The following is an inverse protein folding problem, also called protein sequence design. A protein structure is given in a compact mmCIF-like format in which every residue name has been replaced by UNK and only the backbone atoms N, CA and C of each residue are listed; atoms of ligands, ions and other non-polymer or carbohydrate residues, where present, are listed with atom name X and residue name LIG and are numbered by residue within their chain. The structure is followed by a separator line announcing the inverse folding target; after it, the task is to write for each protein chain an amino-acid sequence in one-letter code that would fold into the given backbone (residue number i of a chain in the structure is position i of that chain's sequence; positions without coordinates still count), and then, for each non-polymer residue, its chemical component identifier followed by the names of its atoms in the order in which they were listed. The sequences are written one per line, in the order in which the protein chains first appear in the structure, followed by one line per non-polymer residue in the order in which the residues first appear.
data_IF_687867553836
#
_entry.id   IF_687867553836
#
_cell.length_a   1.000
_cell.length_b   1.000
_cell.length_c   1.000
_cell.angle_alpha   90.00
_cell.angle_beta   90.00
_cell.angle_gamma   90.00
#
_symmetry.space_group_name_H-M   'P 1'
#
loop_
_entity.id
_entity.type
_entity.pdbx_description
1 polymer ?
#
# COMPACT_ATOMS: atom_id res chain seq x y z
N UNK A 1 -26.51 -26.86 -19.60
CA UNK A 1 -25.44 -27.68 -20.24
C UNK A 1 -24.71 -26.48 -20.02
N UNK A 2 -23.87 -26.81 -18.83
CA UNK A 2 -22.59 -25.62 -18.99
C UNK A 2 -21.60 -25.45 -20.10
N UNK A 3 -20.85 -24.97 -20.46
CA UNK A 3 -19.87 -24.66 -21.69
C UNK A 3 -18.99 -24.19 -20.84
N UNK A 4 -18.16 -24.81 -20.03
CA UNK A 4 -17.24 -24.65 -19.27
C UNK A 4 -16.12 -23.73 -20.13
N UNK A 5 -15.78 -22.22 -20.28
CA UNK A 5 -14.83 -21.64 -21.29
C UNK A 5 -13.24 -22.36 -20.80
N UNK A 6 -12.41 -22.84 -21.50
CA UNK A 6 -10.85 -22.76 -21.24
C UNK A 6 -10.58 -21.59 -20.54
N UNK A 7 -10.36 -21.34 -19.70
CA UNK A 7 -9.43 -19.73 -19.50
C UNK A 7 -7.90 -20.24 -20.00
N UNK A 8 -7.92 -19.56 -21.02
CA UNK A 8 -6.59 -19.46 -21.47
C UNK A 8 -5.33 -19.18 -20.33
N UNK A 9 -4.26 -20.08 -20.50
CA UNK A 9 -3.17 -19.61 -19.82
C UNK A 9 -2.57 -17.80 -20.38
N UNK A 10 -3.22 -17.19 -19.83
CA UNK A 10 -2.79 -15.83 -20.11
C UNK A 10 -1.47 -15.90 -18.58
N UNK A 11 0.06 -16.03 -18.90
CA UNK A 11 0.65 -15.46 -18.53
C UNK A 11 0.45 -14.22 -17.54
N UNK A 12 0.85 -14.33 -15.78
CA UNK A 12 0.86 -13.44 -15.32
C UNK A 12 1.44 -12.01 -15.73
N UNK A 13 0.73 -10.29 -15.58
CA UNK A 13 1.25 -9.56 -16.49
C UNK A 13 2.47 -9.28 -15.22
N UNK A 14 3.84 -10.26 -15.42
CA UNK A 14 4.70 -9.55 -14.86
C UNK A 14 5.31 -8.23 -14.80
N UNK A 15 6.05 -7.87 -13.65
CA UNK A 15 6.92 -6.46 -13.43
C UNK A 15 7.82 -6.50 -15.12
N UNK A 16 7.78 -5.69 -16.32
CA UNK A 16 8.98 -5.55 -16.65
C UNK A 16 9.98 -5.49 -16.09
N UNK A 17 11.45 -6.00 -17.01
CA UNK A 17 11.91 -6.25 -17.13
C UNK A 17 13.17 -5.10 -17.96
N UNK A 18 14.13 -4.77 -17.44
CA UNK A 18 14.82 -3.79 -17.97
C UNK A 18 15.14 -3.81 -19.29
N UNK A 19 15.65 -5.17 -20.20
CA UNK A 19 15.67 -5.42 -21.87
C UNK A 19 14.35 -5.17 -22.50
N UNK A 20 13.40 -5.46 -21.82
CA UNK A 20 11.74 -5.27 -22.13
C UNK A 20 11.23 -3.77 -21.99
N UNK A 21 11.96 -2.64 -21.38
CA UNK A 21 11.64 -1.40 -21.06
C UNK A 21 10.79 -0.77 -22.32
N UNK A 22 9.41 0.05 -22.16
CA UNK A 22 8.97 0.43 -23.51
C UNK A 22 10.24 1.61 -24.32
N UNK A 23 10.52 1.64 -25.32
CA UNK A 23 11.11 2.73 -26.03
C UNK A 23 10.48 4.38 -25.38
N UNK A 24 8.74 4.48 -25.72
CA UNK A 24 8.17 5.45 -25.08
C UNK A 24 8.67 6.02 -24.33
N UNK A 25 8.66 5.35 -23.04
CA UNK A 25 8.77 6.01 -21.40
C UNK A 25 10.28 5.35 -21.11
N UNK A 26 11.68 5.31 -21.98
CA UNK A 26 12.70 4.83 -22.08
C UNK A 26 13.61 5.82 -20.64
N UNK A 27 12.70 7.36 -20.85
CA UNK A 27 13.46 8.06 -19.86
C UNK A 27 12.94 7.99 -18.47
N UNK A 28 12.26 6.84 -17.71
CA UNK A 28 11.65 6.75 -16.69
C UNK A 28 12.45 5.53 -16.34
N UNK A 29 13.28 4.97 -16.91
CA UNK A 29 13.35 3.75 -16.54
C UNK A 29 14.70 3.63 -14.93
N UNK A 30 15.46 4.56 -15.67
CA UNK A 30 16.25 4.77 -14.37
C UNK A 30 15.71 5.68 -12.94
N UNK A 31 14.59 5.82 -13.27
CA UNK A 31 14.18 6.48 -11.74
C UNK A 31 12.99 5.91 -10.93
N UNK A 32 12.47 5.87 -10.34
CA UNK A 32 11.35 5.68 -9.33
C UNK A 32 10.45 3.93 -10.12
N UNK A 33 10.04 4.61 -11.57
CA UNK A 33 9.65 3.84 -12.51
C UNK A 33 10.18 2.24 -12.42
N UNK A 34 11.54 2.32 -12.47
CA UNK A 34 12.37 1.57 -13.11
C UNK A 34 12.63 0.02 -11.79
N UNK A 35 12.42 1.41 -10.61
CA UNK A 35 13.26 0.48 -9.18
C UNK A 35 11.91 -0.20 -8.52
N UNK A 36 10.52 -0.07 -8.60
CA UNK A 36 9.79 -0.73 -8.61
C UNK A 36 8.74 -1.87 -9.27
N UNK A 37 8.51 -3.07 -8.42
CA UNK A 37 7.65 -3.72 -9.27
C UNK A 37 6.25 -3.22 -9.77
N UNK A 38 5.62 -2.32 -8.83
CA UNK A 38 4.53 -1.60 -8.96
C UNK A 38 4.39 -1.14 -10.62
N UNK A 39 5.65 -0.30 -10.30
CA UNK A 39 5.35 1.24 -11.57
C UNK A 39 5.55 0.37 -13.10
N UNK A 40 7.06 -0.98 -12.55
CA UNK A 40 7.37 -1.78 -13.85
C UNK A 40 6.22 -2.48 -14.41
N UNK A 41 5.31 -3.32 -13.66
CA UNK A 41 3.76 -3.74 -13.77
C UNK A 41 2.82 -2.72 -14.96
N UNK A 42 3.06 -1.72 -13.89
CA UNK A 42 2.04 -0.20 -14.64
C UNK A 42 2.91 0.19 -15.95
N UNK A 43 4.06 -0.36 -16.44
CA UNK A 43 5.00 0.30 -17.78
C UNK A 43 4.48 -1.02 -18.53
N UNK A 44 3.39 -1.85 -18.56
CA UNK A 44 3.21 -2.72 -19.33
C UNK A 44 2.17 -1.44 -20.20
N UNK A 45 1.34 -0.47 -19.84
CA UNK A 45 0.81 0.46 -20.08
C UNK A 45 1.82 2.21 -19.95
N UNK A 46 2.75 1.76 -21.11
CA UNK A 46 3.40 3.23 -21.11
C UNK A 46 2.45 4.73 -21.08
N UNK A 47 1.32 4.85 -21.74
CA UNK A 47 0.96 6.25 -21.65
C UNK A 47 0.07 6.50 -20.44
N UNK A 48 -0.30 4.82 -19.62
CA UNK A 48 -0.74 5.16 -18.02
C UNK A 48 0.42 5.89 -17.11
N UNK A 49 1.42 4.88 -17.25
CA UNK A 49 2.63 5.35 -16.01
C UNK A 49 3.25 6.59 -16.59
N UNK A 50 3.22 7.25 -17.70
CA UNK A 50 3.47 8.58 -17.91
C UNK A 50 2.47 9.93 -17.36
N UNK A 51 1.51 9.56 -17.10
CA UNK A 51 -0.32 10.25 -16.98
C UNK A 51 0.70 10.24 -15.54
N UNK A 52 1.12 8.81 -14.84
CA UNK A 52 0.96 8.53 -13.42
C UNK A 52 2.04 9.31 -12.52
N UNK A 53 2.95 9.88 -13.43
CA UNK A 53 3.86 10.25 -12.85
C UNK A 53 3.94 11.91 -12.24
N UNK A 54 3.69 13.04 -12.56
CA UNK A 54 3.30 13.85 -11.95
C UNK A 54 1.88 13.45 -11.15
N UNK A 55 1.18 13.00 -10.84
CA UNK A 55 -0.01 12.83 -10.16
C UNK A 55 0.96 12.13 -8.83
N UNK A 56 1.63 11.08 -8.77
CA UNK A 56 2.57 10.64 -8.55
C UNK A 56 3.12 11.27 -7.37
N UNK A 57 4.10 12.08 -8.05
CA UNK A 57 4.80 13.50 -7.76
C UNK A 57 4.79 14.14 -6.13
N UNK A 58 3.14 14.48 -6.70
CA UNK A 58 2.72 15.44 -5.98
C UNK A 58 2.55 14.08 -4.71
N UNK A 59 1.52 13.72 -4.82
CA UNK A 59 1.21 12.55 -3.62
C UNK A 59 2.00 11.86 -3.22
N UNK A 60 3.28 11.79 -3.19
CA UNK A 60 4.47 11.37 -2.69
C UNK A 60 5.09 11.91 -2.13
N UNK A 61 5.77 13.07 -2.77
CA UNK A 61 6.73 14.54 -2.45
C UNK A 61 6.00 15.40 -2.18
N UNK A 62 5.25 16.36 -2.99
CA UNK A 62 4.95 17.68 -3.14
C UNK A 62 3.60 17.98 -2.08
N UNK A 63 2.42 17.07 -1.37
CA UNK A 63 1.76 17.21 -0.49
C UNK A 63 1.17 17.35 0.79
N UNK A 64 0.74 18.16 1.10
CA UNK A 64 0.36 18.79 2.44
C UNK A 64 0.41 18.05 4.16
N UNK A 65 0.11 16.63 3.81
CA UNK A 65 0.19 15.79 4.37
C UNK A 65 1.54 15.70 5.20
N UNK A 66 2.61 15.79 4.93
CA UNK A 66 3.81 15.51 5.18
C UNK A 66 4.47 14.09 5.15
N UNK A 67 5.61 13.16 5.61
CA UNK A 67 6.00 12.27 5.52
C UNK A 67 5.56 11.16 6.31
N UNK A 68 5.22 11.92 7.91
CA UNK A 68 4.78 11.39 9.00
C UNK A 68 3.23 10.83 8.28
N UNK A 69 2.28 12.20 8.43
CA UNK A 69 0.81 11.82 8.02
C UNK A 69 0.50 11.21 6.76
N UNK A 70 1.36 11.00 5.57
CA UNK A 70 1.16 10.35 4.94
C UNK A 70 1.11 8.93 4.61
N UNK A 71 2.42 8.59 5.37
CA UNK A 71 2.69 7.34 5.84
C UNK A 71 1.79 6.22 6.66
N UNK A 72 1.15 7.11 7.38
CA UNK A 72 -0.59 6.74 8.24
C UNK A 72 -1.53 6.65 7.11
N UNK A 73 -1.79 7.36 6.15
CA UNK A 73 -3.02 6.83 5.28
C UNK A 73 -2.78 5.83 4.75
N UNK A 74 -1.38 5.69 4.27
CA UNK A 74 -1.23 4.28 3.68
C UNK A 74 -1.15 3.29 4.10
N UNK A 75 -0.54 3.17 5.22
CA UNK A 75 -0.33 2.05 6.32
C UNK A 75 -1.69 1.72 6.43
N UNK A 76 -2.73 2.42 6.54
CA UNK A 76 -4.92 2.19 6.91
C UNK A 76 -5.22 1.57 5.63
N UNK A 77 -4.47 2.61 4.25
CA UNK A 77 -5.28 2.28 3.25
C UNK A 77 -4.89 1.04 2.39
N UNK A 78 -3.51 0.69 2.67
CA UNK A 78 -2.91 -0.95 2.34
C UNK A 78 -3.47 -2.21 3.71
N UNK A 79 -3.72 -1.76 4.63
CA UNK A 79 -5.05 -2.39 5.82
C UNK A 79 -6.04 -2.70 5.21
N UNK A 80 -6.55 -1.95 4.74
CA UNK A 80 -8.26 -1.75 4.26
C UNK A 80 -8.41 -2.46 3.45
N UNK A 81 -7.14 -2.57 1.95
CA UNK A 81 -7.27 -2.87 0.67
C UNK A 81 -7.45 -4.53 0.92
N UNK A 82 -6.48 -4.64 1.87
CA UNK A 82 -5.66 -6.12 2.41
C UNK A 82 -4.18 -6.10 1.34
N UNK A 83 -3.93 -5.33 0.76
CA UNK A 83 -2.40 -5.25 -0.07
C UNK A 83 -1.14 -5.57 0.52
N UNK A 84 -0.82 -7.10 0.42
CA UNK A 84 0.36 -7.49 0.93
C UNK A 84 1.62 -6.08 0.53
N UNK A 85 1.68 -6.32 -0.70
CA UNK A 85 1.97 -5.39 -1.61
C UNK A 85 2.85 -4.46 -0.80
N UNK A 86 1.74 -3.33 -0.72
CA UNK A 86 1.83 -2.08 0.31
C UNK A 86 1.80 -2.02 1.01
N UNK A 87 1.39 -2.94 2.06
CA UNK A 87 1.70 -2.67 3.48
C UNK A 87 3.09 -3.04 3.93
N UNK A 88 3.81 -4.25 3.12
CA UNK A 88 5.04 -4.17 3.30
C UNK A 88 6.06 -3.25 3.04
N UNK A 89 5.65 -2.57 1.63
CA UNK A 89 6.51 -1.66 1.51
C UNK A 89 6.58 -0.36 1.88
N UNK A 90 5.54 -0.35 2.67
CA UNK A 90 5.16 0.66 3.65
C UNK A 90 5.37 0.90 5.41
N UNK A 91 5.55 -0.50 5.41
CA UNK A 91 5.89 -0.68 7.01
C UNK A 91 7.73 -0.12 6.74
N UNK A 92 8.61 -0.61 5.28
CA UNK A 92 9.81 -0.35 5.53
C UNK A 92 9.98 1.45 5.26
N UNK A 93 9.01 1.97 4.54
CA UNK A 93 9.09 3.41 4.37
C UNK A 93 8.40 3.71 5.61
N UNK A 94 7.43 3.11 7.02
CA UNK A 94 7.61 4.44 8.08
C UNK A 94 8.74 3.81 8.85
N UNK A 95 9.43 2.61 8.92
CA UNK A 95 10.80 2.29 10.28
C UNK A 95 12.13 3.54 9.36
N UNK A 96 11.78 3.66 8.02
CA UNK A 96 12.68 4.27 7.48
C UNK A 96 12.54 5.83 7.79
N UNK A 97 11.33 6.37 8.33
CA UNK A 97 10.91 7.90 8.94
C UNK A 97 10.91 7.93 10.24
N UNK A 98 11.43 6.56 11.28
CA UNK A 98 11.42 6.45 12.52
C UNK A 98 10.01 6.49 13.42
N UNK A 99 9.43 5.66 12.40
CA UNK A 99 8.11 4.68 13.35
C UNK A 99 8.73 3.80 14.41
N UNK A 100 7.78 3.15 15.47
CA UNK A 100 8.09 2.25 16.32
C UNK A 100 7.38 1.38 15.54
N UNK A 101 7.66 0.03 15.75
CA UNK A 101 7.00 -1.68 15.01
C UNK A 101 5.11 -1.45 16.09
N UNK A 102 5.72 -0.90 16.99
CA UNK A 102 4.16 -0.78 17.41
C UNK A 102 3.15 0.65 17.05
N UNK A 103 3.33 1.91 16.87
CA UNK A 103 2.92 2.42 16.43
C UNK A 103 2.49 1.63 14.82
N UNK A 104 3.29 1.56 13.92
CA UNK A 104 2.78 1.11 12.67
C UNK A 104 1.65 -0.26 12.77
N UNK A 105 1.90 -0.93 13.78
CA UNK A 105 0.78 -2.22 14.15
C UNK A 105 -0.26 -1.86 14.93
N UNK A 106 -0.43 -0.47 15.50
CA UNK A 106 -1.59 0.08 15.57
C UNK A 106 -2.49 0.67 14.79
N UNK A 107 -2.09 0.82 13.31
CA UNK A 107 -2.88 1.32 12.40
C UNK A 107 -3.75 0.56 11.62
N UNK A 108 -3.49 -1.13 12.40
CA UNK A 108 -4.38 -2.60 11.81
C UNK A 108 -5.11 -2.00 13.15
N UNK A 109 -5.05 -1.43 13.75
CA UNK A 109 -6.55 -1.36 15.11
C UNK A 109 -7.25 -0.39 15.12
N UNK A 110 -7.46 0.70 16.34
CA UNK A 110 -7.77 1.58 16.53
C UNK A 110 -7.04 2.36 16.72
N UNK A 111 -5.97 3.23 16.66
CA UNK A 111 -5.21 3.83 17.29
C UNK A 111 -5.47 5.16 17.94
N UNK A 112 -4.93 5.46 19.36
CA UNK A 112 -5.33 6.82 19.53
C UNK A 112 -4.99 8.32 18.87
N UNK A 113 -4.97 9.46 19.49
CA UNK A 113 -5.04 10.90 19.19
C UNK A 113 -5.28 11.23 17.53
N UNK A 114 -4.31 11.79 16.64
CA UNK A 114 -4.13 12.10 15.13
C UNK A 114 -4.17 11.05 14.61
N UNK A 115 -3.15 10.20 14.86
CA UNK A 115 -3.27 8.76 14.17
C UNK A 115 -4.56 7.93 14.16
N UNK A 116 -5.18 8.19 15.00
CA UNK A 116 -6.62 7.01 14.97
C UNK A 116 -7.87 8.00 14.53
N UNK A 117 -7.73 9.50 14.11
CA UNK A 117 -7.95 10.41 13.50
C UNK A 117 -7.88 10.11 12.02
N UNK A 118 -6.59 10.23 11.75
CA UNK A 118 -6.39 9.38 10.28
C UNK A 118 -7.25 8.32 10.14
N UNK A 119 -7.02 7.25 11.16
CA UNK A 119 -7.26 6.37 10.75
C UNK A 119 -8.54 6.43 10.29
N UNK A 120 -9.70 6.78 11.03
CA UNK A 120 -11.29 6.99 10.46
C UNK A 120 -11.72 7.46 9.86
N UNK A 121 -10.66 7.91 8.72
CA UNK A 121 -10.52 9.33 7.77
C UNK A 121 -10.62 8.56 6.35
N UNK A 122 -9.54 7.72 6.44
CA UNK A 122 -9.44 6.48 5.37
C UNK A 122 -10.87 5.32 5.71
N UNK A 123 -11.12 5.02 6.74
CA UNK A 123 -12.51 4.15 6.86
C UNK A 123 -13.10 4.36 6.33
N UNK A 124 -13.83 5.91 6.41
CA UNK A 124 -15.12 6.42 6.02
C UNK A 124 -14.52 6.76 4.29
N UNK A 125 -13.81 7.08 3.96
CA UNK A 125 -13.73 7.03 2.03
C UNK A 125 -13.93 5.57 1.91
N UNK A 126 -13.22 4.20 2.33
CA UNK A 126 -13.73 2.85 1.98
C UNK A 126 -15.05 2.73 2.36
N UNK A 127 -15.98 2.72 3.60
CA UNK A 127 -16.91 2.20 3.95
C UNK A 127 -18.11 3.15 3.64
N UNK A 128 -18.15 4.89 3.29
CA UNK A 128 -18.91 5.85 3.29
C UNK A 128 -18.94 6.45 1.63
N UNK A 129 -17.58 6.38 1.02
CA UNK A 129 -17.38 6.72 0.43
C UNK A 129 -17.21 8.31 -0.18
N UNK A 130 -16.92 8.77 1.37
CA UNK A 130 -17.13 10.00 1.92
C UNK A 130 -16.62 10.26 3.25
N UNK A 131 -16.17 11.89 3.81
CA UNK A 131 -15.90 12.16 5.05
C UNK A 131 -17.24 12.79 5.22
N UNK A 132 -18.15 12.09 6.59
CA UNK A 132 -18.67 12.76 6.86
C UNK A 132 -18.19 14.12 7.57
N UNK A 133 -19.45 14.95 7.71
CA UNK A 133 -19.33 16.32 7.62
C UNK A 133 -18.65 16.66 9.18
N UNK A 134 -18.84 16.22 10.09
CA UNK A 134 -18.03 16.10 11.32
C UNK A 134 -16.58 15.59 11.55
N UNK A 135 -16.64 14.70 10.82
CA UNK A 135 -15.35 13.96 10.75
C UNK A 135 -14.52 15.45 9.91
N UNK A 136 -14.62 15.40 8.70
CA UNK A 136 -14.30 16.64 7.94
C UNK A 136 -13.63 18.09 8.83
N UNK A 137 -14.57 18.12 9.41
CA UNK A 137 -14.61 19.49 9.99
C UNK A 137 -13.51 19.24 11.18
N UNK A 138 -13.28 18.12 11.78
CA UNK A 138 -12.13 17.87 13.00
C UNK A 138 -11.12 17.38 12.44
N UNK A 139 -11.11 16.82 11.50
CA UNK A 139 -9.71 16.51 10.40
C UNK A 139 -9.45 18.11 9.76
N UNK A 140 -9.96 18.63 9.04
CA UNK A 140 -9.52 20.19 8.86
C UNK A 140 -8.85 20.90 10.46
N UNK A 141 -9.54 20.71 11.17
CA UNK A 141 -8.98 21.52 12.64
C UNK A 141 -7.89 20.74 13.24
N UNK A 142 -7.20 19.76 12.91
CA UNK A 142 -6.41 19.11 13.12
C UNK A 142 -5.08 19.42 11.78
N UNK A 143 -5.61 18.92 10.98
CA UNK A 143 -4.29 18.79 9.85
C UNK A 143 -4.19 19.87 8.90
N UNK A 144 -5.21 20.63 8.33
CA UNK A 144 -5.55 22.31 7.73
C UNK A 144 -6.08 21.26 6.63
N UNK A 145 -7.44 22.00 6.02
CA UNK A 145 -8.19 21.68 4.94
C UNK A 145 -7.28 20.99 3.62
N UNK A 146 -6.08 21.75 3.39
CA UNK A 146 -4.89 21.70 2.17
C UNK A 146 -5.30 19.94 2.33
N UNK A 147 -4.27 19.48 3.51
CA UNK A 147 -3.82 17.87 3.78
C UNK A 147 -5.02 17.01 4.06
N UNK A 148 -6.37 17.32 4.07
CA UNK A 148 -7.70 16.95 3.81
C UNK A 148 -7.99 16.59 2.59
N UNK A 149 -7.84 17.00 1.34
CA UNK A 149 -7.60 16.87 0.32
C UNK A 149 -6.52 15.81 -0.13
N UNK A 150 -5.14 16.18 -0.12
CA UNK A 150 -4.30 15.30 -0.14
C UNK A 150 -4.29 13.92 0.86
N UNK A 151 -4.96 13.37 1.26
CA UNK A 151 -5.54 12.78 2.53
C UNK A 151 -6.56 11.81 1.19
N UNK A 152 -7.50 12.55 1.04
CA UNK A 152 -8.40 11.76 -0.19
C UNK A 152 -7.69 11.10 -1.11
N UNK A 153 -6.77 12.33 -1.49
CA UNK A 153 -6.26 11.80 -2.66
C UNK A 153 -5.51 11.00 -2.74
N UNK A 154 -4.55 11.01 -1.60
CA UNK A 154 -3.77 9.30 -1.12
C UNK A 154 -4.30 8.11 -0.91
N UNK A 155 -5.26 8.19 -0.45
CA UNK A 155 -6.77 6.76 -0.33
C UNK A 155 -6.39 6.69 -2.21
N UNK A 156 -7.40 7.14 -2.59
CA UNK A 156 -7.36 7.39 -4.00
C UNK A 156 -6.14 6.33 -4.84
N UNK A 157 -5.33 7.19 -5.03
CA UNK A 157 -3.96 6.78 -5.39
C UNK A 157 -3.74 5.66 -4.87
N UNK A 158 -3.29 5.04 -3.50
CA UNK A 158 -3.06 3.74 -3.41
C UNK A 158 -4.11 2.72 -3.56
N UNK A 159 -5.55 2.84 -3.34
CA UNK A 159 -6.49 2.26 -3.89
C UNK A 159 -6.43 1.82 -5.30
N UNK A 160 -5.63 2.54 -5.94
CA UNK A 160 -5.80 2.41 -7.52
C UNK A 160 -4.59 1.58 -7.68
N UNK A 161 -3.53 1.84 -7.27
CA UNK A 161 -1.68 1.26 -7.06
C UNK A 161 -2.36 -0.26 -6.62
N UNK A 162 -2.95 -0.35 -4.89
CA UNK A 162 -3.36 -1.69 -4.61
C UNK A 162 -3.80 -2.79 -5.47
N UNK A 163 -5.09 -1.97 -6.38
CA UNK A 163 -5.99 -2.69 -7.40
C UNK A 163 -4.94 -3.76 -8.15
N UNK A 164 -4.18 -2.12 -8.61
CA UNK A 164 -2.96 -3.37 -10.26
C UNK A 164 -2.07 -4.18 -9.53
N UNK A 165 -1.52 -4.01 -8.05
CA UNK A 165 -0.60 -4.69 -7.99
C UNK A 165 -1.53 -6.26 -6.99
N UNK A 166 -2.64 -6.12 -6.86
CA UNK A 166 -3.10 -7.18 -6.12
C UNK A 166 -4.00 -8.23 -7.84
N UNK A 167 -4.35 -7.09 -8.81
CA UNK A 167 -4.90 -8.09 -9.91
C UNK A 167 -4.04 -8.69 -10.45
N UNK A 168 -2.46 -8.70 -10.61
CA UNK A 168 -1.26 -9.06 -11.12
C UNK A 168 -0.66 -9.83 -10.12
N UNK A 169 -0.92 -10.21 -9.38
CA UNK A 169 0.04 -10.57 -8.22
C UNK A 169 1.75 -10.56 -8.28
N UNK A 170 1.51 -8.90 -8.20
CA UNK A 170 2.56 -8.12 -8.59
C UNK A 170 3.72 -8.85 -7.59
N UNK A 171 4.91 -9.21 -7.51
CA UNK A 171 5.86 -9.70 -6.87
C UNK A 171 6.62 -8.45 -5.79
N UNK A 172 7.06 -8.67 -4.50
CA UNK A 172 7.56 -7.71 -3.78
C UNK A 172 8.84 -7.38 -4.56
N UNK A 173 9.36 -6.21 -4.18
CA UNK A 173 10.87 -5.52 -4.18
C UNK A 173 11.29 -6.20 -3.45
N UNK A 174 12.66 -6.83 -4.18
CA UNK A 174 13.60 -8.14 -3.69
C UNK A 174 14.12 -7.62 -2.52
N UNK A 175 14.74 -5.82 -2.53
CA UNK A 175 15.04 -5.34 -0.89
C UNK A 175 14.14 -5.06 -0.13
N UNK A 176 12.96 -5.15 0.22
CA UNK A 176 11.97 -5.20 0.38
C UNK A 176 11.50 -6.23 1.58
N UNK A 177 11.60 -7.65 0.39
CA UNK A 177 11.67 -8.91 0.57
C UNK A 177 12.78 -9.58 1.63
N UNK A 178 13.93 -8.91 1.43
CA UNK A 178 15.02 -9.07 1.69
C UNK A 178 15.03 -8.23 3.01
N UNK A 179 14.91 -7.49 3.99
CA UNK A 179 14.85 -6.19 4.98
C UNK A 179 13.67 -6.98 5.80
N UNK A 180 12.14 -7.26 5.38
CA UNK A 180 11.41 -7.58 5.88
C UNK A 180 11.59 -9.77 6.52
N UNK A 181 12.18 -10.25 5.59
CA UNK A 181 13.21 -11.29 6.24
C UNK A 181 13.94 -11.49 7.32
N UNK A 182 15.12 -9.98 7.25
CA UNK A 182 15.87 -10.14 7.98
C UNK A 182 15.63 -9.68 9.47
N UNK A 183 14.35 -8.51 9.46
CA UNK A 183 13.62 -7.38 10.75
C UNK A 183 11.88 -7.90 10.29
N UNK A 184 11.19 -9.18 10.85
CA UNK A 184 9.90 -9.43 10.48
C UNK A 184 9.11 -8.02 12.12
N UNK A 185 8.02 -7.81 11.48
CA UNK A 185 7.29 -6.40 12.01
C UNK A 185 7.14 -7.41 13.46
N UNK A 186 7.72 -6.60 14.53
CA UNK A 186 7.60 -7.54 16.15
C UNK A 186 5.76 -7.65 16.24
N UNK A 187 5.68 -9.07 17.16
CA UNK A 187 4.53 -9.27 17.32
C UNK A 187 4.07 -8.31 18.34
N UNK A 188 2.52 -8.51 18.69
CA UNK A 188 1.64 -7.51 19.96
C UNK A 188 2.78 -7.92 21.13
N UNK A 189 2.59 -7.15 21.81
CA UNK A 189 3.39 -7.70 23.61
C UNK A 189 2.47 -8.30 24.48
N UNK A 190 1.12 -8.44 24.04
CA UNK A 190 -0.07 -9.64 24.34
C UNK A 190 -1.02 -10.54 23.60
N UNK A 191 -1.89 -10.97 23.88
CA UNK A 191 -2.81 -12.02 23.41
C UNK A 191 -3.98 -11.37 22.68
N UNK A 192 -3.41 -10.20 21.66
CA UNK A 192 -4.84 -9.26 21.41
C UNK A 192 -5.27 -9.99 19.65
N UNK A 193 -5.08 -11.45 19.21
CA UNK A 193 -5.43 -11.51 18.40
C UNK A 193 -6.48 -12.72 18.26
N UNK A 194 -7.72 -12.03 18.88
CA UNK A 194 -9.00 -12.67 18.79
C UNK A 194 -9.80 -12.60 17.28
N UNK A 195 -9.93 -13.20 16.53
CA UNK A 195 -11.01 -14.04 15.71
C UNK A 195 -11.46 -13.04 14.34
N UNK A 196 -10.39 -12.06 14.13
CA UNK A 196 -9.76 -11.70 12.81
C UNK A 196 -8.74 -12.13 11.86
N UNK A 197 -9.14 -12.57 10.42
CA UNK A 197 -8.05 -12.98 9.98
C UNK A 197 -6.97 -11.81 9.28
N UNK A 198 -7.80 -10.85 9.42
CA UNK A 198 -7.01 -9.71 8.61
C UNK A 198 -5.99 -8.95 9.95
N UNK A 199 -6.65 -8.83 10.77
CA UNK A 199 -5.32 -8.51 11.87
C UNK A 199 -4.59 -9.32 11.99
N UNK A 200 -4.67 -10.65 12.15
CA UNK A 200 -3.82 -11.69 12.12
C UNK A 200 -2.54 -11.88 11.43
N UNK A 201 -2.71 -11.51 9.63
CA UNK A 201 -2.20 -11.56 8.96
C UNK A 201 -0.81 -10.38 9.12
N UNK A 202 -1.43 -8.87 9.67
CA UNK A 202 -0.66 -8.10 9.21
C UNK A 202 -0.08 -7.49 10.55
N UNK A 203 -0.88 -7.95 12.21
CA UNK A 203 -0.58 -7.81 13.29
C UNK A 203 -0.18 -8.78 14.04
N UNK A 204 0.00 -10.16 13.43
CA UNK A 204 0.37 -11.10 14.50
C UNK A 204 1.16 -12.08 13.56
N UNK A 205 2.70 -12.37 14.40
CA UNK A 205 3.80 -13.17 13.49
C UNK A 205 3.09 -14.59 13.70
N UNK A 206 2.32 -15.18 12.68
CA UNK A 206 2.50 -16.68 12.79
C UNK A 206 3.34 -17.40 12.32
N UNK A 207 4.51 -17.79 13.25
CA UNK A 207 5.85 -18.27 13.08
C UNK A 207 5.36 -19.58 12.38
N UNK A 208 4.57 -19.57 11.22
CA UNK A 208 4.29 -20.50 10.51
C UNK A 208 5.40 -20.46 9.17
N UNK A 209 6.29 -20.94 9.13
CA UNK A 209 7.14 -21.70 8.42
C UNK A 209 7.04 -21.01 7.03
N UNK A 210 7.13 -20.20 6.15
CA UNK A 210 6.83 -19.73 4.46
C UNK A 210 7.59 -21.17 3.71
N UNK A 211 7.92 -22.12 4.28
CA UNK A 211 8.53 -23.03 3.34
C UNK A 211 7.71 -23.85 2.47
N UNK A 212 6.10 -23.41 2.64
CA UNK A 212 5.25 -24.52 1.95
C UNK A 212 5.02 -24.39 0.58
N UNK A 213 5.72 -22.82 0.04
CA UNK A 213 5.23 -22.46 -1.26
C UNK A 213 6.03 -22.76 -2.53
N UNK A 214 7.04 -23.67 -2.58
CA UNK A 214 7.77 -24.48 -3.76
C UNK A 214 8.08 -25.67 -3.92
N UNK A 215 6.95 -26.28 -3.67
CA UNK A 215 6.45 -28.15 -4.23
C UNK A 215 4.84 -28.17 -4.82
N UNK A 216 4.55 -27.60 -5.60
CA UNK A 216 4.16 -28.80 -6.67
C UNK A 216 4.45 -28.15 -7.91
#
# INVERSE_FOLDING_TARGET
MRRRSDAADSAPCLPINDDCWPSEISDMRNGFAGTMNSYRTMALHPALLRAWAPLRRHVVKDNALGPTRSELVVLRAAYRLRSDYEWKHHVSRARAIGFSDERIRAMCGTPDGEDGLIARAVDALFDERRLPSALEAELSAAIGRRAVFDLIATVGFYSTLGYLVMTYDTPFDEAIAIELAARPLSPPVEDACTSDEGLRKYCCSDGEDVAGYLRD
#
